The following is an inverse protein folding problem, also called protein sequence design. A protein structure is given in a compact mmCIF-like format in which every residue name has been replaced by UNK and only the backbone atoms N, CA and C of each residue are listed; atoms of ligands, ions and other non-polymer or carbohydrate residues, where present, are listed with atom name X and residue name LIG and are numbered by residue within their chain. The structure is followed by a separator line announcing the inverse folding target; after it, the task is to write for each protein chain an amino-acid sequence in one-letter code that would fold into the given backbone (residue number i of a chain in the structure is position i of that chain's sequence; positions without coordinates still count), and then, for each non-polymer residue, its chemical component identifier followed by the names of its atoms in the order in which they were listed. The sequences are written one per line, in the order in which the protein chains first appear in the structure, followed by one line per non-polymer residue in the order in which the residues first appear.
data_IF_383957200565
#
_entry.id   IF_383957200565
#
_cell.length_a   1.000
_cell.length_b   1.000
_cell.length_c   1.000
_cell.angle_alpha   90.00
_cell.angle_beta   90.00
_cell.angle_gamma   90.00
#
_symmetry.space_group_name_H-M   'P 1'
#
loop_
_entity.id
_entity.type
_entity.pdbx_description
1 polymer ?
#
# COMPACT_ATOMS: atom_id res chain seq x y z
N UNK A 1 45.60 34.42 -48.53
CA UNK A 1 45.75 34.75 -47.20
C UNK A 1 44.55 35.60 -46.96
N UNK A 2 43.08 35.16 -46.72
CA UNK A 2 42.23 36.14 -46.07
C UNK A 2 41.38 35.28 -45.01
N UNK A 3 41.65 35.68 -43.50
CA UNK A 3 41.16 34.71 -42.18
C UNK A 3 39.79 34.67 -42.11
N UNK A 4 38.74 33.77 -42.00
CA UNK A 4 37.79 33.91 -41.82
C UNK A 4 37.72 33.97 -39.80
N UNK A 5 37.14 35.64 -39.70
CA UNK A 5 36.83 35.04 -38.26
C UNK A 5 35.48 34.37 -37.72
N UNK A 6 36.02 33.70 -36.69
CA UNK A 6 34.99 32.96 -36.16
C UNK A 6 33.86 34.18 -35.44
N UNK A 7 32.63 34.12 -35.44
CA UNK A 7 31.63 34.49 -34.59
C UNK A 7 31.54 33.57 -34.11
N UNK A 8 31.75 34.06 -31.86
CA UNK A 8 30.44 32.90 -31.15
C UNK A 8 29.05 33.09 -31.23
N UNK A 9 29.53 31.46 -31.54
CA UNK A 9 27.40 31.37 -31.05
C UNK A 9 26.97 31.80 -29.86
N UNK A 10 25.96 32.81 -29.84
CA UNK A 10 25.37 33.00 -28.74
C UNK A 10 24.98 31.44 -28.25
N UNK A 11 25.07 30.37 -27.87
CA UNK A 11 23.90 29.09 -27.11
C UNK A 11 22.73 29.80 -26.02
N UNK A 12 21.65 30.39 -26.67
CA UNK A 12 20.26 30.91 -26.53
C UNK A 12 20.07 29.48 -25.36
N UNK A 13 19.92 29.08 -24.48
CA UNK A 13 19.61 28.17 -23.43
C UNK A 13 18.50 28.30 -22.92
N UNK A 14 17.97 27.37 -23.88
CA UNK A 14 15.86 27.22 -23.11
C UNK A 14 15.97 26.62 -22.54
N UNK A 15 16.02 27.13 -21.23
CA UNK A 15 15.56 26.60 -20.09
C UNK A 15 14.09 26.60 -19.72
N UNK A 16 13.88 25.14 -20.38
CA UNK A 16 12.62 24.73 -19.44
C UNK A 16 11.93 25.23 -18.36
N UNK A 17 11.69 26.09 -17.98
CA UNK A 17 11.12 26.92 -16.83
C UNK A 17 9.98 25.26 -16.29
N UNK A 18 9.72 24.81 -15.22
CA UNK A 18 8.85 23.97 -15.06
C UNK A 18 7.88 24.85 -14.55
N UNK A 19 6.21 24.69 -14.70
CA UNK A 19 5.86 25.33 -14.09
C UNK A 19 5.66 25.08 -12.42
N UNK A 20 5.68 26.41 -11.62
CA UNK A 20 5.49 26.12 -10.29
C UNK A 20 3.92 25.03 -10.28
N UNK A 21 3.91 24.36 -8.79
CA UNK A 21 2.94 23.67 -9.05
C UNK A 21 1.49 24.90 -8.78
N UNK A 22 0.65 24.94 -9.64
CA UNK A 22 -0.40 26.16 -9.90
C UNK A 22 -0.73 26.01 -8.02
N UNK A 23 -1.01 26.91 -7.17
CA UNK A 23 -1.40 26.99 -6.12
C UNK A 23 -2.87 26.09 -5.08
N UNK A 24 -2.98 25.52 -4.81
CA UNK A 24 -3.74 25.00 -4.27
C UNK A 24 -5.08 25.57 -3.73
N UNK A 25 -6.13 25.38 -3.57
CA UNK A 25 -7.01 26.24 -2.86
C UNK A 25 -7.18 25.89 -1.97
N UNK A 26 -7.66 26.24 -0.66
CA UNK A 26 -6.86 25.48 0.86
C UNK A 26 -8.36 24.92 0.93
N UNK A 27 -9.25 24.06 1.29
CA UNK A 27 -10.16 23.23 1.69
C UNK A 27 -10.25 22.75 3.12
N UNK A 28 -9.00 23.29 4.29
CA UNK A 28 -8.96 22.89 5.15
C UNK A 28 -7.35 22.11 5.72
N UNK A 29 -7.96 22.33 7.51
CA UNK A 29 -6.99 21.98 7.72
C UNK A 29 -6.86 21.41 9.10
N UNK A 30 -6.26 20.01 9.33
CA UNK A 30 -6.85 19.38 11.02
C UNK A 30 -5.61 18.89 11.33
N UNK A 31 -5.80 18.50 12.28
CA UNK A 31 -4.39 17.72 13.28
C UNK A 31 -5.27 15.90 14.00
N UNK A 32 -3.96 14.95 12.99
CA UNK A 32 -4.59 13.99 13.36
C UNK A 32 -4.71 13.43 15.03
N UNK A 33 -5.73 12.87 15.92
CA UNK A 33 -6.12 12.45 16.83
C UNK A 33 -5.12 10.89 17.45
N UNK A 34 -3.70 11.44 17.51
CA UNK A 34 -2.66 9.86 17.72
C UNK A 34 -2.81 9.14 18.91
N UNK A 35 -4.18 9.70 19.10
CA UNK A 35 -3.47 9.34 20.95
C UNK A 35 -4.76 8.36 21.52
N UNK A 36 -6.13 8.40 19.99
CA UNK A 36 -7.14 7.55 19.95
C UNK A 36 -6.56 6.14 19.20
N UNK A 37 -6.35 4.99 20.13
CA UNK A 37 -6.04 4.23 19.67
C UNK A 37 -7.06 3.01 20.12
N UNK A 38 -7.73 1.95 18.92
CA UNK A 38 -9.38 2.03 19.03
C UNK A 38 -8.72 0.11 18.26
N UNK A 39 -9.62 -0.45 18.13
CA UNK A 39 -10.22 -1.90 17.79
C UNK A 39 -9.84 -2.16 16.41
N UNK A 40 -9.38 -1.07 15.11
CA UNK A 40 -9.20 -1.16 13.96
C UNK A 40 -7.43 -0.93 13.77
N UNK A 41 -6.68 -0.43 14.89
CA UNK A 41 -5.82 -0.25 14.85
C UNK A 41 -4.99 -1.56 15.25
N UNK A 42 -3.50 -1.67 14.35
CA UNK A 42 -2.45 -2.59 14.45
C UNK A 42 -1.55 -2.14 15.39
N UNK A 43 -1.07 -2.81 16.17
CA UNK A 43 0.45 -3.00 17.01
C UNK A 43 1.32 -1.52 16.94
N UNK A 44 0.19 -0.63 17.61
CA UNK A 44 0.71 0.71 17.74
C UNK A 44 -0.03 0.85 19.20
N UNK A 45 0.81 1.89 19.69
CA UNK A 45 0.07 2.26 21.44
C UNK A 45 0.53 4.07 21.38
N UNK A 46 0.31 4.33 22.03
CA UNK A 46 0.14 5.99 22.31
C UNK A 46 0.94 5.88 23.63
N UNK A 47 2.10 6.72 23.91
CA UNK A 47 2.33 7.12 25.11
C UNK A 47 3.02 8.30 25.40
N UNK A 48 3.43 9.08 26.14
CA UNK A 48 3.95 10.30 26.55
C UNK A 48 5.35 10.59 25.91
N UNK A 49 5.76 9.57 24.99
CA UNK A 49 7.22 9.49 23.63
C UNK A 49 6.19 9.42 22.20
N UNK A 50 4.80 9.58 22.15
CA UNK A 50 4.34 9.43 20.90
C UNK A 50 3.88 8.09 20.62
N UNK A 51 2.64 8.28 18.98
CA UNK A 51 2.72 6.75 18.84
C UNK A 51 4.03 6.08 18.29
N UNK A 52 3.91 5.15 18.58
CA UNK A 52 4.94 3.98 18.68
C UNK A 52 4.07 2.50 18.27
N UNK A 53 5.26 1.66 18.31
CA UNK A 53 5.08 0.25 18.10
C UNK A 53 4.59 -0.65 19.38
N UNK A 54 3.62 -1.16 19.59
CA UNK A 54 3.44 -1.84 21.25
C UNK A 54 3.84 -2.93 21.75
N UNK A 55 5.28 -3.40 20.64
CA UNK A 55 5.77 -4.52 20.80
C UNK A 55 5.41 -5.63 20.23
N UNK A 56 4.25 -5.92 19.51
CA UNK A 56 3.69 -7.13 19.00
C UNK A 56 4.70 -8.01 18.24
N UNK A 57 4.25 -8.97 17.69
CA UNK A 57 4.44 -9.62 16.15
C UNK A 57 3.83 -9.47 15.67
N UNK A 58 2.97 -7.94 15.29
CA UNK A 58 2.59 -7.97 14.03
C UNK A 58 3.44 -7.49 12.87
N UNK A 59 3.41 -7.35 11.81
CA UNK A 59 4.18 -7.81 10.86
C UNK A 59 3.55 -8.90 9.21
N UNK A 60 3.55 -7.95 8.05
CA UNK A 60 3.22 -8.89 6.89
C UNK A 60 4.13 -10.46 7.04
N UNK A 61 3.17 -11.41 7.32
CA UNK A 61 3.28 -12.87 7.68
C UNK A 61 3.75 -13.56 6.41
N UNK A 62 3.11 -12.85 5.08
CA UNK A 62 3.10 -13.16 4.01
C UNK A 62 4.53 -12.78 2.83
N UNK A 63 4.92 -11.58 3.63
CA UNK A 63 6.01 -11.12 2.80
C UNK A 63 7.40 -11.98 3.42
N UNK A 64 6.83 -12.49 5.10
CA UNK A 64 8.26 -13.42 5.44
C UNK A 64 9.39 -12.50 5.93
N UNK A 65 9.58 -11.24 6.10
CA UNK A 65 10.47 -10.40 6.03
C UNK A 65 11.10 -10.40 7.74
N UNK A 66 10.28 -10.95 8.58
CA UNK A 66 10.40 -10.63 10.15
C UNK A 66 10.26 -9.22 10.36
N UNK A 67 10.08 -8.31 9.60
CA UNK A 67 9.66 -6.83 9.72
C UNK A 67 8.24 -6.50 10.64
N UNK A 68 8.49 -6.05 11.82
CA UNK A 68 7.48 -5.56 12.40
C UNK A 68 6.51 -4.31 11.48
N UNK A 69 4.86 -4.56 11.82
CA UNK A 69 4.10 -3.11 11.26
C UNK A 69 3.55 -2.80 12.51
N UNK A 70 3.02 -1.58 12.47
CA UNK A 70 1.70 -1.33 12.79
C UNK A 70 1.08 -0.11 12.50
N UNK A 71 -0.06 -0.25 12.56
CA UNK A 71 -1.43 1.02 11.74
C UNK A 71 -1.86 1.66 12.73
N UNK A 72 -2.14 2.81 12.95
CA UNK A 72 -3.16 3.80 13.38
C UNK A 72 -3.99 4.01 12.26
N UNK A 73 -5.58 3.82 12.17
CA UNK A 73 -6.22 4.54 11.34
C UNK A 73 -7.47 5.68 12.00
N UNK A 74 -6.67 6.56 11.32
CA UNK A 74 -8.05 7.95 12.05
C UNK A 74 -9.20 7.62 11.66
N UNK A 75 -9.80 8.21 12.27
CA UNK A 75 -11.35 8.73 12.20
C UNK A 75 -11.48 9.78 10.85
N UNK A 76 -12.80 9.45 9.98
CA UNK A 76 -13.31 9.91 8.70
C UNK A 76 -13.08 11.51 8.93
N UNK A 77 -12.35 12.18 8.31
CA UNK A 77 -12.43 13.99 8.43
C UNK A 77 -13.75 14.50 7.27
N UNK A 78 -14.43 15.02 7.54
CA UNK A 78 -15.60 15.34 6.73
C UNK A 78 -14.71 16.87 6.40
N UNK A 79 -14.76 16.89 5.09
CA UNK A 79 -14.60 18.56 4.54
C UNK A 79 -15.79 19.75 4.09
N UNK A 80 -15.79 20.43 4.26
CA UNK A 80 -16.79 21.58 3.62
C UNK A 80 -17.17 21.86 2.15
N UNK A 81 -15.96 21.35 1.65
CA UNK A 81 -15.37 21.43 0.28
C UNK A 81 -15.14 20.22 -0.55
N UNK A 82 -15.44 19.86 -1.40
CA UNK A 82 -14.69 18.46 -2.51
C UNK A 82 -13.47 18.96 -2.49
N UNK A 83 -12.72 17.94 -1.85
CA UNK A 83 -10.77 18.50 -2.13
C UNK A 83 -10.70 16.96 -2.58
N UNK A 84 -9.34 16.76 -3.60
CA UNK A 84 -8.58 15.94 -4.39
C UNK A 84 -6.83 15.79 -3.71
N UNK A 85 -7.03 16.86 -2.93
CA UNK A 85 -5.61 17.11 -2.60
C UNK A 85 -5.31 16.46 -0.67
N UNK A 86 -4.34 16.16 -0.77
CA UNK A 86 -4.10 15.81 1.29
C UNK A 86 -2.73 16.04 1.08
N UNK A 87 -2.32 16.83 2.03
CA UNK A 87 -0.92 16.79 2.25
C UNK A 87 -0.40 16.65 3.76
N UNK A 88 0.47 15.90 4.45
CA UNK A 88 0.66 15.82 5.44
C UNK A 88 2.26 16.34 5.62
N UNK A 89 2.24 17.24 7.23
CA UNK A 89 3.38 17.73 7.87
C UNK A 89 3.34 16.75 9.38
N UNK A 90 4.72 15.85 9.15
CA UNK A 90 4.79 14.72 10.49
C UNK A 90 5.70 15.36 11.02
N UNK A 91 5.13 15.27 12.44
CA UNK A 91 6.61 15.44 13.29
C UNK A 91 6.68 14.12 14.00
N UNK A 92 8.11 13.39 13.35
CA UNK A 92 8.42 11.95 13.91
C UNK A 92 9.90 11.92 14.16
N UNK A 93 10.17 10.62 15.15
CA UNK A 93 11.69 10.72 15.42
C UNK A 93 11.94 8.73 15.08
N UNK A 94 12.54 8.94 13.35
CA UNK A 94 12.36 7.93 12.81
C UNK A 94 14.21 7.21 12.77
N UNK A 95 14.48 6.62 13.77
CA UNK A 95 16.16 5.83 13.25
C UNK A 95 15.86 5.13 12.18
N UNK A 96 17.21 5.10 12.32
CA UNK A 96 17.52 4.21 11.02
C UNK A 96 17.15 2.73 10.73
N UNK A 97 16.64 2.52 9.41
CA UNK A 97 15.92 1.21 9.05
C UNK A 97 14.42 0.66 9.89
N UNK A 98 14.29 2.04 10.54
CA UNK A 98 13.00 2.40 10.69
C UNK A 98 11.95 3.44 9.52
N UNK A 99 10.41 3.47 9.50
CA UNK A 99 10.18 3.91 8.58
C UNK A 99 8.14 4.25 9.12
N UNK A 100 8.03 5.89 8.94
CA UNK A 100 7.05 6.12 8.96
C UNK A 100 5.99 6.39 7.69
N UNK A 101 4.65 6.11 7.51
CA UNK A 101 4.47 6.29 6.32
C UNK A 101 3.01 7.30 7.04
N UNK A 102 2.34 8.16 6.43
CA UNK A 102 1.39 8.54 6.64
C UNK A 102 0.38 8.65 4.84
N UNK A 103 -0.75 7.65 5.38
CA UNK A 103 -1.89 7.24 3.83
C UNK A 103 -2.62 7.85 4.23
N UNK A 104 -3.68 8.09 3.19
CA UNK A 104 -4.86 8.87 2.76
C UNK A 104 -5.38 8.27 1.85
N UNK A 105 -7.26 7.76 2.51
CA UNK A 105 -8.04 7.50 1.16
C UNK A 105 -9.03 8.61 1.23
N UNK A 106 -9.75 8.26 0.11
CA UNK A 106 -10.94 9.23 0.00
C UNK A 106 -12.04 8.19 0.04
N UNK A 107 -13.37 8.65 0.72
CA UNK A 107 -14.73 7.76 0.33
C UNK A 107 -15.34 8.29 -0.81
N UNK A 108 -15.62 7.49 -1.97
CA UNK A 108 -16.22 7.14 -2.73
C UNK A 108 -17.88 7.09 -3.44
N UNK A 109 -18.90 7.41 -2.10
CA UNK A 109 -19.93 7.10 -1.95
C UNK A 109 -20.20 7.21 -0.63
N UNK A 110 -21.26 5.80 -0.18
CA UNK A 110 -21.54 5.58 1.46
C UNK A 110 -20.81 4.61 2.03
N UNK A 111 -20.24 3.92 1.26
CA UNK A 111 -18.60 2.54 1.79
C UNK A 111 -17.89 2.28 0.84
N UNK A 112 -17.40 3.13 -0.23
CA UNK A 112 -16.72 2.89 -1.34
C UNK A 112 -15.23 3.61 -0.57
N UNK A 113 -14.22 3.14 -0.46
CA UNK A 113 -13.34 3.64 -0.35
C UNK A 113 -12.29 3.77 -1.76
N UNK A 114 -11.39 4.51 -1.88
CA UNK A 114 -9.93 4.59 -2.75
C UNK A 114 -9.46 3.85 -2.08
N UNK A 115 -8.18 3.76 -2.59
CA UNK A 115 -6.96 3.07 -1.98
C UNK A 115 -6.59 3.86 -0.91
N UNK A 116 -5.69 3.04 -0.01
CA UNK A 116 -4.62 4.09 0.86
C UNK A 116 -3.43 4.71 -0.24
N UNK A 117 -3.20 5.63 -0.17
CA UNK A 117 -2.04 6.69 -0.88
C UNK A 117 -1.60 7.43 0.37
N UNK A 118 0.07 7.21 -0.08
CA UNK A 118 0.95 7.85 0.87
C UNK A 118 0.85 9.46 0.72
N UNK A 119 1.11 10.44 1.70
CA UNK A 119 0.75 11.63 1.45
C UNK A 119 2.25 12.66 1.06
N UNK A 120 2.20 13.57 0.21
CA UNK A 120 1.09 13.95 -0.34
C UNK A 120 0.46 13.73 -1.64
N UNK A 121 -0.55 13.27 -1.17
CA UNK A 121 -1.42 12.70 -2.04
C UNK A 121 -2.34 13.60 -3.26
N UNK A 122 -2.95 13.04 -4.85
CA UNK A 122 -3.79 13.51 -5.44
C UNK A 122 -5.18 11.82 -5.22
N UNK A 123 -6.42 12.43 -5.05
CA UNK A 123 -7.45 10.95 -4.65
C UNK A 123 -8.22 12.00 -5.53
N UNK A 124 -9.77 11.03 -6.00
CA UNK A 124 -10.61 11.40 -6.63
C UNK A 124 -11.76 11.77 -5.59
N UNK A 125 -11.75 12.94 -6.50
CA UNK A 125 -12.92 14.39 -5.49
C UNK A 125 -13.65 13.40 -4.58
N UNK A 126 -13.68 13.79 -3.15
CA UNK A 126 -14.24 13.45 -2.46
C UNK A 126 -14.99 14.74 -1.02
N UNK A 127 -15.82 14.69 -0.32
CA UNK A 127 -15.89 15.55 0.42
C UNK A 127 -15.90 14.45 2.41
N UNK A 128 -15.20 13.27 2.15
CA UNK A 128 -14.60 12.68 3.42
C UNK A 128 -13.15 11.81 3.23
N UNK A 129 -12.32 12.36 3.86
CA UNK A 129 -10.76 11.96 3.93
C UNK A 129 -10.76 10.69 4.93
N UNK A 130 -10.28 9.83 5.10
CA UNK A 130 -9.18 8.69 6.29
C UNK A 130 -8.05 8.94 5.98
N UNK A 131 -7.23 9.10 7.12
CA UNK A 131 -5.48 8.82 7.07
C UNK A 131 -5.30 7.71 7.94
N UNK A 132 -4.23 7.05 7.88
CA UNK A 132 -3.73 6.32 8.55
C UNK A 132 -2.32 6.34 8.59
N UNK A 133 -1.25 5.97 9.57
CA UNK A 133 -0.44 6.18 10.06
C UNK A 133 0.42 4.91 9.91
N UNK A 134 1.41 4.64 9.46
CA UNK A 134 2.11 3.32 8.89
C UNK A 134 3.71 3.70 10.06
N UNK A 135 3.85 2.65 10.82
CA UNK A 135 5.34 2.68 11.65
C UNK A 135 5.91 0.82 11.65
N UNK A 136 7.54 0.98 10.88
CA UNK A 136 8.19 -0.13 10.48
C UNK A 136 9.36 -0.30 10.94
N UNK A 137 9.60 -1.32 11.23
CA UNK A 137 10.95 -1.80 11.46
C UNK A 137 11.18 -2.95 11.74
N UNK A 138 12.82 -3.25 12.32
CA UNK A 138 12.55 -4.36 13.03
C UNK A 138 12.14 -4.91 14.26
N UNK A 139 11.84 -5.89 14.75
CA UNK A 139 11.39 -6.49 16.05
C UNK A 139 12.42 -5.31 17.74
N UNK A 140 11.24 -5.08 18.59
CA UNK A 140 12.09 -3.69 18.95
C UNK A 140 12.36 -2.04 18.99
N UNK A 141 11.66 -2.30 17.47
CA UNK A 141 11.88 -0.91 16.77
C UNK A 141 10.95 0.27 17.90
N UNK A 142 11.65 1.42 17.77
CA UNK A 142 10.74 2.41 18.49
C UNK A 142 10.50 3.85 17.69
N UNK A 143 9.97 3.30 16.26
CA UNK A 143 9.92 5.02 15.98
C UNK A 143 9.01 5.81 16.59
N UNK A 144 8.71 6.81 16.09
CA UNK A 144 7.48 7.52 17.26
C UNK A 144 7.40 8.30 16.67
N UNK A 145 5.98 8.92 16.54
CA UNK A 145 5.16 10.14 15.50
C UNK A 145 4.20 10.91 16.72
N UNK A 146 4.80 11.85 16.52
CA UNK A 146 4.22 13.30 17.96
C UNK A 146 2.83 14.09 17.54
N UNK A 147 2.78 14.37 16.19
CA UNK A 147 1.79 15.29 15.44
C UNK A 147 2.05 15.04 14.12
N UNK A 148 0.50 15.02 13.72
CA UNK A 148 0.25 14.55 12.24
C UNK A 148 -0.79 15.68 11.64
N UNK A 149 -0.22 17.09 11.11
CA UNK A 149 -0.91 17.95 10.29
C UNK A 149 -1.48 18.06 8.98
N UNK A 150 -2.38 17.95 9.08
CA UNK A 150 -3.05 17.44 7.43
C UNK A 150 -3.63 18.91 7.05
N UNK A 151 -3.33 18.73 5.51
CA UNK A 151 -3.86 20.03 4.85
C UNK A 151 -4.86 19.04 3.52
N UNK A 152 -5.50 19.70 3.64
CA UNK A 152 -6.39 19.56 2.05
C UNK A 152 -7.26 20.28 1.35
N UNK A 153 -7.19 20.23 -0.45
CA UNK A 153 -7.35 21.51 -1.04
C UNK A 153 -7.74 20.41 -2.55
N UNK A 154 -7.89 21.41 -3.42
CA UNK A 154 -7.85 21.18 -4.76
C UNK A 154 -6.44 21.52 -5.50
N UNK A 155 -6.58 20.19 -6.87
CA UNK A 155 -5.48 20.38 -7.61
C UNK A 155 -6.18 20.66 -9.00
N UNK A 156 -5.78 20.90 -9.78
CA UNK A 156 -6.43 20.88 -11.05
C UNK A 156 -6.44 19.43 -11.89
N UNK A 157 -6.17 18.40 -11.61
CA UNK A 157 -6.52 16.97 -12.13
C UNK A 157 -6.82 16.43 -10.27
N UNK A 158 -7.93 15.58 -10.75
CA UNK A 158 -7.93 14.72 -9.50
C UNK A 158 -7.98 13.60 -10.31
N UNK A 159 -7.21 12.35 -9.40
CA UNK A 159 -7.22 10.82 -9.72
C UNK A 159 -8.78 10.55 -10.41
N UNK A 160 -8.83 9.86 -11.54
CA UNK A 160 -10.01 9.09 -11.90
C UNK A 160 -10.11 7.86 -10.40
N UNK A 161 -11.53 7.44 -10.18
CA UNK A 161 -11.61 6.02 -9.28
C UNK A 161 -11.29 4.94 -10.26
N UNK A 162 -10.09 4.28 -9.79
CA UNK A 162 -9.62 2.68 -10.14
C UNK A 162 -11.65 1.97 -10.80
N UNK A 163 -11.23 1.64 -12.14
CA UNK A 163 -12.17 1.50 -12.86
C UNK A 163 -12.21 -0.05 -11.63
N UNK A 164 -13.74 -0.20 -11.13
CA UNK A 164 -14.03 -1.43 -10.36
C UNK A 164 -14.08 -2.50 -11.84
N UNK A 165 -13.29 -3.96 -11.65
CA UNK A 165 -13.59 -4.58 -12.54
C UNK A 165 -12.86 -5.18 -13.71
N UNK A 166 -11.21 -4.70 -13.15
CA UNK A 166 -9.82 -5.48 -13.80
C UNK A 166 -10.12 -6.76 -13.34
N UNK A 167 -9.66 -7.99 -13.74
CA UNK A 167 -9.85 -9.53 -13.56
C UNK A 167 -8.24 -9.86 -14.46
N UNK A 168 -7.51 -10.18 -13.26
CA UNK A 168 -6.05 -11.10 -13.77
C UNK A 168 -6.22 -12.20 -13.66
N UNK A 169 -5.00 -12.97 -14.27
CA UNK A 169 -4.72 -14.22 -13.84
C UNK A 169 -3.40 -14.25 -13.42
N UNK A 170 -3.39 -14.95 -12.11
CA UNK A 170 -2.43 -14.50 -11.00
C UNK A 170 -2.02 -16.13 -10.40
N UNK A 171 -1.02 -16.54 -10.41
CA UNK A 171 -0.49 -17.37 -9.40
C UNK A 171 -0.73 -17.05 -8.11
N UNK A 172 -1.40 -18.50 -7.49
CA UNK A 172 -2.17 -18.00 -5.47
C UNK A 172 -0.47 -19.12 -4.89
N UNK A 173 -0.42 -18.98 -3.65
CA UNK A 173 -0.20 -19.82 -3.00
C UNK A 173 -0.69 -20.11 -1.60
N UNK A 174 -1.03 -21.26 -1.25
CA UNK A 174 -1.62 -21.27 0.12
C UNK A 174 -0.79 -20.55 1.52
N UNK A 175 -1.10 -19.60 2.21
CA UNK A 175 -0.34 -19.01 3.00
C UNK A 175 0.36 -19.75 4.19
N UNK A 176 -1.02 -20.57 4.81
CA UNK A 176 -0.78 -21.39 5.70
C UNK A 176 -0.10 -21.19 7.04
N UNK A 177 0.07 -20.14 7.15
CA UNK A 177 1.04 -19.56 8.93
C UNK A 177 -0.13 -19.33 9.89
N UNK A 178 -1.14 -20.14 10.19
CA UNK A 178 -1.24 -20.18 11.34
C UNK A 178 -0.57 -19.84 12.85
N UNK A 179 -1.31 -19.34 13.75
CA UNK A 179 -0.21 -18.66 14.29
C UNK A 179 0.68 -17.39 14.59
N UNK A 180 0.47 -17.16 13.12
CA UNK A 180 1.54 -15.59 12.48
C UNK A 180 0.30 -14.73 12.80
N UNK A 181 0.92 -13.69 12.16
CA UNK A 181 -0.06 -12.48 12.87
C UNK A 181 -0.20 -11.72 11.68
N UNK A 182 -0.76 -11.37 10.51
CA UNK A 182 -1.33 -10.31 9.41
C UNK A 182 -0.62 -9.39 9.72
N UNK A 183 -0.60 -8.65 8.58
CA UNK A 183 -0.29 -6.69 8.70
C UNK A 183 -0.97 -5.58 9.25
N UNK A 184 -2.39 -6.61 9.07
CA UNK A 184 -3.68 -5.82 9.40
C UNK A 184 -3.73 -6.11 11.20
N UNK A 185 -3.18 -6.87 11.95
CA UNK A 185 -3.19 -7.30 13.51
C UNK A 185 -3.56 -8.63 13.40
N UNK A 186 -4.23 -8.91 12.89
CA UNK A 186 -5.77 -10.37 13.15
C UNK A 186 -4.29 -11.50 13.37
N UNK A 187 -4.41 -12.13 14.11
CA UNK A 187 -3.71 -13.47 14.77
C UNK A 187 -4.41 -14.80 13.62
N UNK A 188 -3.64 -15.14 12.87
CA UNK A 188 -4.17 -16.15 11.85
C UNK A 188 -4.74 -17.66 12.76
N UNK A 189 -6.21 -18.08 12.38
CA UNK A 189 -6.19 -19.03 13.00
C UNK A 189 -6.52 -20.03 12.21
N UNK A 190 -7.33 -21.57 12.33
CA UNK A 190 -7.56 -21.93 11.49
C UNK A 190 -8.55 -22.41 10.66
N UNK A 191 -8.54 -22.72 9.79
CA UNK A 191 -9.75 -22.02 8.22
C UNK A 191 -10.12 -20.67 8.43
N UNK A 192 -9.25 -19.66 8.66
CA UNK A 192 -9.53 -18.07 8.07
C UNK A 192 -10.20 -18.04 6.53
N UNK A 193 -10.42 -16.57 6.45
CA UNK A 193 -11.14 -16.87 5.03
C UNK A 193 -10.55 -15.01 4.84
N UNK A 194 -9.00 -14.41 4.21
CA UNK A 194 -8.70 -13.55 4.02
C UNK A 194 -7.33 -13.80 2.68
N UNK A 195 -7.07 -12.85 2.10
CA UNK A 195 -5.84 -13.39 1.35
C UNK A 195 -5.16 -12.41 1.72
N UNK A 196 -3.67 -12.23 1.12
CA UNK A 196 -2.67 -11.39 1.22
C UNK A 196 -2.34 -11.14 -0.23
N UNK A 197 -2.19 -9.73 -0.19
CA UNK A 197 -1.91 -8.60 -1.76
C UNK A 197 -0.06 -8.32 -1.87
N UNK A 198 0.30 -8.01 -2.50
CA UNK A 198 1.81 -7.82 -2.63
C UNK A 198 1.84 -6.28 -2.57
N UNK A 199 1.27 -5.08 -1.82
CA UNK A 199 0.67 -3.97 -1.24
C UNK A 199 0.21 -3.65 -0.44
N UNK A 200 0.50 -2.77 -0.03
CA UNK A 200 -0.10 -2.20 1.74
C UNK A 200 -1.59 -1.62 1.33
N UNK A 201 -1.85 -0.59 -0.25
CA UNK A 201 -2.34 0.09 -0.89
C UNK A 201 -4.03 -0.37 -0.31
N UNK A 202 -4.34 -1.66 -0.90
CA UNK A 202 -5.51 -2.59 -0.38
C UNK A 202 -5.76 -3.13 0.60
N UNK A 203 -4.64 -2.93 1.71
CA UNK A 203 -4.90 -3.42 3.29
C UNK A 203 -6.45 -2.96 4.21
N UNK A 204 -7.08 -3.29 4.24
CA UNK A 204 -7.64 -3.47 5.08
C UNK A 204 -7.65 -3.29 6.44
N UNK A 205 -8.43 -2.50 6.87
CA UNK A 205 -8.02 -2.07 8.54
C UNK A 205 -9.06 -2.96 9.85
N UNK A 206 -8.02 -3.22 10.77
CA UNK A 206 -8.99 -4.40 12.00
C UNK A 206 -10.09 -4.83 11.64
N UNK A 207 -10.79 -5.70 11.06
CA UNK A 207 -12.19 -5.76 11.81
C UNK A 207 -13.32 -5.32 10.87
N UNK A 208 -12.54 -4.85 9.61
CA UNK A 208 -13.67 -4.12 8.17
C UNK A 208 -13.34 -4.68 7.03
N UNK A 209 -14.97 -4.52 6.31
CA UNK A 209 -14.51 -5.23 5.07
C UNK A 209 -14.15 -3.86 3.91
N UNK A 210 -13.58 -3.10 4.07
CA UNK A 210 -13.05 -2.17 3.26
C UNK A 210 -12.26 -1.91 1.89
N UNK A 211 -11.55 -3.18 2.31
CA UNK A 211 -11.17 -3.87 0.65
C UNK A 211 -11.39 -5.41 0.73
N UNK A 212 -12.14 -5.95 -0.01
CA UNK A 212 -11.91 -7.00 -0.49
C UNK A 212 -11.41 -7.82 -1.58
N UNK A 213 -11.23 -8.90 -2.46
CA UNK A 213 -11.06 -9.52 -3.49
C UNK A 213 -11.62 -10.41 -3.79
N UNK A 214 -12.60 -10.48 -5.36
CA UNK A 214 -12.96 -11.53 -5.48
C UNK A 214 -11.97 -12.83 -6.24
N UNK A 215 -11.87 -13.76 -5.33
CA UNK A 215 -11.17 -14.90 -6.59
C UNK A 215 -11.45 -16.00 -7.22
N UNK A 216 -11.20 -15.98 -7.84
CA UNK A 216 -11.92 -17.48 -8.98
C UNK A 216 -10.91 -18.49 -9.11
N UNK A 217 -11.19 -19.85 -8.69
CA UNK A 217 -10.13 -20.81 -9.24
C UNK A 217 -10.56 -21.35 -10.82
N UNK A 218 -10.05 -21.85 -11.13
CA UNK A 218 -9.88 -22.59 -12.83
C UNK A 218 -11.04 -23.80 -12.35
N UNK A 219 -11.12 -24.14 -11.74
CA UNK A 219 -13.13 -24.60 -11.68
C UNK A 219 -14.44 -23.74 -11.78
N UNK A 220 -14.33 -22.32 -11.99
CA UNK A 220 -15.30 -21.57 -11.58
C UNK A 220 -15.81 -21.14 -10.27
N UNK A 221 -15.11 -22.09 -9.54
CA UNK A 221 -15.45 -21.51 -7.94
C UNK A 221 -14.83 -19.90 -7.50
N UNK A 222 -15.82 -19.57 -6.88
CA UNK A 222 -15.18 -18.25 -6.30
C UNK A 222 -15.59 -17.27 -5.10
N UNK A 223 -14.89 -16.86 -4.31
CA UNK A 223 -15.11 -16.62 -2.93
C UNK A 223 -14.54 -14.92 -3.16
N UNK A 224 -15.32 -13.82 -2.59
CA UNK A 224 -15.11 -12.97 -1.82
C UNK A 224 -14.00 -13.20 -0.67
N UNK A 225 -12.84 -12.72 -0.51
CA UNK A 225 -12.09 -12.70 0.67
C UNK A 225 -11.71 -10.96 0.96
N UNK A 226 -11.71 -10.99 2.66
CA UNK A 226 -10.82 -9.58 2.73
C UNK A 226 -9.28 -9.71 2.67
N UNK A 227 -8.49 -8.16 2.86
CA UNK A 227 -7.32 -8.57 2.32
C UNK A 227 -6.40 -7.59 3.81
N UNK A 228 -6.23 -8.97 4.45
CA UNK A 228 -5.73 -8.61 6.12
C UNK A 228 -3.90 -8.80 5.82
N UNK A 229 -3.46 -9.27 4.53
CA UNK A 229 -2.15 -9.06 4.59
C UNK A 229 -1.30 -8.76 3.88
N UNK A 230 -0.21 -8.60 3.96
CA UNK A 230 0.62 -7.72 2.66
C UNK A 230 1.69 -8.74 2.15
N UNK A 231 2.11 -9.38 1.31
CA UNK A 231 2.92 -10.40 0.80
C UNK A 231 1.86 -11.14 -0.31
N UNK A 232 2.17 -12.14 -1.16
CA UNK A 232 4.18 -12.73 -1.22
C UNK A 232 4.99 -11.88 -1.51
N UNK A 233 6.08 -11.90 -1.06
CA UNK A 233 7.24 -11.42 -1.61
C UNK A 233 7.55 -9.79 -1.69
N UNK A 234 6.60 -9.06 -2.24
CA UNK A 234 6.37 -7.69 -1.90
C UNK A 234 5.65 -7.05 -1.14
N UNK A 235 5.91 -5.99 -1.20
CA UNK A 235 4.68 -4.96 -0.63
C UNK A 235 4.68 -3.39 -1.01
N UNK A 236 5.02 -3.49 -1.68
CA UNK A 236 4.69 -2.27 -2.95
C UNK A 236 4.23 -2.17 -4.04
N UNK A 237 4.11 -3.76 -4.59
CA UNK A 237 3.50 -3.99 -5.88
C UNK A 237 2.40 -4.05 -6.06
N UNK A 238 1.39 -3.56 -6.32
CA UNK A 238 -0.01 -3.29 -6.54
C UNK A 238 -0.41 -3.33 -8.32
N UNK A 239 0.13 -5.04 -8.73
CA UNK A 239 0.17 -5.05 -9.78
C UNK A 239 -1.56 -4.55 -11.07
N UNK A 240 -1.90 -4.95 -10.18
CA UNK A 240 -3.94 -4.60 -10.70
C UNK A 240 -3.73 -3.22 -11.38
N UNK A 241 -3.27 -2.25 -10.89
CA UNK A 241 -2.96 -0.92 -11.34
C UNK A 241 -1.84 -0.68 -12.51
N UNK A 242 -2.14 0.48 -13.44
CA UNK A 242 -1.58 0.52 -14.72
C UNK A 242 0.08 1.24 -14.20
N UNK A 243 0.95 1.00 -15.13
CA UNK A 243 2.30 1.19 -14.63
C UNK A 243 2.90 2.56 -14.43
N UNK A 244 1.74 3.58 -14.76
CA UNK A 244 1.66 4.86 -14.65
C UNK A 244 1.39 5.48 -12.92
N UNK A 245 0.98 4.54 -12.20
CA UNK A 245 0.43 4.83 -10.74
C UNK A 245 1.36 3.70 -9.81
N UNK A 246 1.38 2.65 -10.36
CA UNK A 246 2.40 1.81 -9.85
C UNK A 246 3.53 1.79 -8.61
N UNK A 247 3.29 1.52 -7.46
CA UNK A 247 5.05 2.70 -6.58
C UNK A 247 5.94 2.17 -6.99
N UNK A 248 6.13 0.71 -7.43
CA UNK A 248 7.25 -0.04 -8.32
C UNK A 248 6.87 -1.09 -9.14
N UNK A 249 7.83 -1.35 -9.88
CA UNK A 249 7.63 -2.31 -11.47
C UNK A 249 7.02 -1.57 -12.18
N UNK A 250 7.41 -0.43 -12.11
CA UNK A 250 6.67 0.32 -13.59
C UNK A 250 6.74 0.19 -15.08
N UNK A 251 7.91 -0.82 -15.14
CA UNK A 251 8.18 -0.65 -16.53
C UNK A 251 7.43 -2.66 -16.76
N UNK A 252 7.02 -3.20 -15.93
CA UNK A 252 5.75 -4.55 -16.06
C UNK A 252 4.72 -3.92 -16.33
N UNK A 253 4.04 -4.85 -17.26
CA UNK A 253 2.48 -4.40 -17.46
C UNK A 253 1.90 -4.32 -16.81
N UNK A 254 0.42 -3.94 -16.77
CA UNK A 254 -0.44 -4.46 -15.65
C UNK A 254 -1.15 -5.32 -15.75
N UNK A 255 -1.46 -6.44 -14.56
CA UNK A 255 -1.83 -7.53 -14.01
C UNK A 255 -0.24 -8.35 -14.25
N UNK A 256 0.83 -8.38 -14.19
CA UNK A 256 1.48 -8.80 -14.45
C UNK A 256 2.90 -8.48 -12.82
N UNK A 257 1.96 -9.69 -11.76
CA UNK A 257 3.28 -9.80 -10.29
C UNK A 257 4.48 -9.36 -10.44
N UNK A 258 5.32 -9.15 -9.89
CA UNK A 258 6.86 -8.89 -10.51
C UNK A 258 7.42 -10.49 -9.65
N UNK A 259 6.79 -10.96 -8.67
CA UNK A 259 7.20 -12.08 -8.57
C UNK A 259 7.13 -13.37 -9.71
N UNK A 260 6.18 -12.70 -10.11
CA UNK A 260 5.88 -13.54 -11.66
C UNK A 260 6.93 -13.50 -12.52
N UNK A 261 7.07 -12.46 -12.99
CA UNK A 261 8.32 -11.55 -13.64
C UNK A 261 9.82 -12.45 -13.25
N UNK A 262 10.30 -12.22 -11.71
CA UNK A 262 11.71 -12.56 -11.10
C UNK A 262 11.59 -14.22 -11.76
N UNK A 263 10.44 -15.13 -11.25
CA UNK A 263 10.39 -16.39 -11.56
C UNK A 263 10.50 -17.18 -12.60
N UNK A 264 9.74 -16.12 -13.84
CA UNK A 264 9.45 -16.86 -14.94
C UNK A 264 10.86 -16.44 -16.20
N UNK A 265 11.27 -15.45 -15.74
CA UNK A 265 12.24 -14.59 -16.81
C UNK A 265 13.72 -13.85 -15.57
N UNK A 266 13.72 -14.36 -15.15
CA UNK A 266 14.98 -13.41 -14.46
C UNK A 266 14.68 -12.24 -13.82
N UNK A 267 13.40 -11.49 -14.14
CA UNK A 267 13.17 -9.60 -13.87
C UNK A 267 13.95 -9.65 -12.55
N UNK A 268 14.37 -8.63 -12.51
CA UNK A 268 15.30 -7.99 -11.25
C UNK A 268 16.47 -9.11 -10.24
N UNK A 269 17.20 -9.34 -11.55
CA UNK A 269 18.06 -11.11 -11.04
C UNK A 269 17.17 -12.19 -10.63
N UNK A 270 16.25 -12.29 -10.92
CA UNK A 270 15.26 -13.64 -10.46
C UNK A 270 14.68 -12.92 -8.67
N UNK A 271 14.90 -11.89 -8.30
CA UNK A 271 14.87 -11.29 -6.61
C UNK A 271 13.73 -10.66 -6.28
N UNK A 272 12.97 -11.19 -5.43
CA UNK A 272 12.08 -9.65 -4.98
C UNK A 272 12.45 -8.22 -4.08
N UNK A 273 11.66 -7.11 -4.17
CA UNK A 273 12.12 -6.33 -3.27
C UNK A 273 12.87 -6.32 -2.09
N UNK A 274 13.40 -7.28 -1.76
CA UNK A 274 13.98 -7.67 0.01
C UNK A 274 15.43 -8.19 -0.89
N UNK A 275 15.25 -8.58 -2.00
CA UNK A 275 16.58 -9.21 -2.22
C UNK A 275 16.39 -10.43 -2.37
N UNK A 276 15.57 -11.06 -2.07
CA UNK A 276 15.70 -12.56 -1.77
C UNK A 276 15.30 -13.48 -2.75
N UNK A 277 15.65 -14.60 -3.32
CA UNK A 277 15.53 -15.43 -4.51
C UNK A 277 13.91 -15.51 -4.61
N UNK A 278 13.47 -15.34 -5.53
CA UNK A 278 11.75 -15.82 -5.56
C UNK A 278 11.76 -17.26 -5.74
N UNK A 279 11.24 -18.14 -4.88
CA UNK A 279 10.94 -19.40 -5.35
C UNK A 279 9.62 -19.92 -6.00
N UNK A 280 8.44 -18.99 -5.98
CA UNK A 280 7.43 -19.01 -6.71
C UNK A 280 6.80 -18.18 -7.19
N UNK A 281 5.88 -17.95 -8.39
CA UNK A 281 5.46 -16.69 -9.35
C UNK A 281 4.32 -16.55 -8.50
N UNK A 282 3.92 -16.53 -7.10
CA UNK A 282 2.56 -16.08 -6.29
C UNK A 282 2.91 -14.09 -6.19
N UNK A 283 1.45 -14.10 -7.60
CA UNK A 283 0.81 -12.84 -6.63
C UNK A 283 -0.03 -12.47 -5.47
N UNK A 284 -0.53 -13.56 -5.25
CA UNK A 284 -1.69 -13.72 -4.21
C UNK A 284 -1.51 -14.53 -2.35
N UNK A 285 -1.55 -14.24 -1.74
CA UNK A 285 -1.87 -16.11 -0.77
C UNK A 285 -2.79 -15.97 -0.36
N UNK A 286 -2.94 -16.86 0.06
CA UNK A 286 -4.10 -17.22 0.11
C UNK A 286 -4.91 -18.05 1.10
N UNK A 287 -5.76 -17.41 2.61
CA UNK A 287 -5.44 -18.25 3.56
C UNK A 287 -6.83 -20.11 4.05
N UNK A 288 -5.68 -20.71 4.95
CA UNK A 288 -6.67 -21.85 4.81
C UNK A 288 -7.95 -22.13 4.37
N UNK A 289 -8.90 -21.18 4.77
CA UNK A 289 -10.40 -21.60 4.36
C UNK A 289 -10.67 -20.73 3.04
N UNK A 290 -10.14 -19.77 3.05
CA UNK A 290 -10.44 -19.63 1.44
C UNK A 290 -9.41 -20.16 0.16
N UNK A 291 -8.76 -20.91 0.53
CA UNK A 291 -7.93 -21.84 -0.21
C UNK A 291 -8.96 -23.36 -0.15
N UNK A 292 -9.38 -23.75 0.68
CA UNK A 292 -9.66 -25.19 0.93
C UNK A 292 -11.09 -25.31 1.04
N UNK A 293 -11.91 -24.35 0.88
CA UNK A 293 -13.14 -24.09 1.97
C UNK A 293 -14.02 -23.49 0.54
N UNK A 294 -13.39 -22.13 0.58
CA UNK A 294 -14.25 -21.28 -0.40
C UNK A 294 -13.97 -21.80 -2.11
N UNK A 295 -12.79 -21.97 -2.22
CA UNK A 295 -11.99 -22.16 -3.59
C UNK A 295 -11.73 -23.90 -4.20
N UNK A 296 -12.06 -24.68 -2.97
CA UNK A 296 -12.31 -25.97 -2.99
C UNK A 296 -10.65 -26.19 -3.77
N UNK A 297 -9.55 -25.77 -3.70
CA UNK A 297 -8.19 -25.73 -4.28
C UNK A 297 -7.50 -26.36 -3.46
N UNK A 298 -6.60 -27.68 -4.14
CA UNK A 298 -6.14 -28.92 -3.36
C UNK A 298 -5.04 -28.82 -3.47
N UNK A 299 -3.71 -29.02 -3.11
CA UNK A 299 -2.58 -28.98 -2.72
C UNK A 299 -1.92 -29.90 -3.74
N UNK A 300 -1.64 -29.91 -4.85
CA UNK A 300 -1.11 -30.38 -5.80
C UNK A 300 0.40 -30.34 -5.36
N UNK A 301 0.71 -31.79 -4.95
CA UNK A 301 2.07 -31.74 -4.55
C UNK A 301 3.20 -31.98 -6.51
N UNK A 302 3.43 -30.59 -6.21
CA UNK A 302 4.42 -30.36 -7.94
C UNK A 302 5.31 -30.80 -7.20
N UNK A 303 5.62 -31.83 -8.14
CA UNK A 303 7.15 -32.96 -8.10
C UNK A 303 8.13 -31.62 -8.68
N UNK A 304 9.34 -32.17 -8.52
CA UNK A 304 10.62 -30.97 -8.25
C UNK A 304 10.74 -31.08 -10.10
#
# INVERSE_FOLDING_TARGET
MLGIRRIPGEEIGLVAAHPAPAAAVAGGAWDLMLYTVDGDDANVVWSTAGLTLAGGRAGPASAGTGQVGGYLVGRVHATAQPVNLVRANVVAATPAGMAVSVEVRALLGAQRWSEWTEAPATLPDTTAVQVRVGLFGAAGATPSVRGVRLTAGRAESAVAPLALGNTYRVYATREGLVGGTTANGHVITSRDHFVALPSRRGLAPRDTGDYTVRVCAASGRCEWAPVWDVGPWNTTDDYWNPPSVRPSWTDLPQGRPEAQAAYEVGYNGGKDQFGRTVANPAGIDLADGTFWDGLLLTTTRGSP
#
